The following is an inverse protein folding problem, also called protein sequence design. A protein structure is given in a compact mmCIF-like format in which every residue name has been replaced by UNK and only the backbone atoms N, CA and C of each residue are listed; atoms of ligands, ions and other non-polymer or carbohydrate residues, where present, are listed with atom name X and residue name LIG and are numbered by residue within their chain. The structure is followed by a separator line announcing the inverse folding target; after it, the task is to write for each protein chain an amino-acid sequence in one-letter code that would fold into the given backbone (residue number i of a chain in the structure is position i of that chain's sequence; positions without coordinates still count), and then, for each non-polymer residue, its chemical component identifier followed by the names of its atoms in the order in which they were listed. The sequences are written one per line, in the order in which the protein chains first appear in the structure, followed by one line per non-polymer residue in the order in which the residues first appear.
data_IF_727655826790
#
_entry.id   IF_727655826790
#
_cell.length_a   1.000
_cell.length_b   1.000
_cell.length_c   1.000
_cell.angle_alpha   90.00
_cell.angle_beta   90.00
_cell.angle_gamma   90.00
#
_symmetry.space_group_name_H-M   'P 1'
#
loop_
_entity.id
_entity.type
_entity.pdbx_description
1 polymer ?
#
# COMPACT_ATOMS: atom_id res chain seq x y z
N UNK A 1 6.31 15.96 4.40
CA UNK A 1 5.36 15.96 6.15
C UNK A 1 3.89 14.83 5.25
N UNK A 2 3.79 13.59 5.19
CA UNK A 2 2.77 12.89 5.29
C UNK A 2 1.09 13.86 5.01
N UNK A 3 0.63 13.60 4.43
CA UNK A 3 -1.09 14.04 4.78
C UNK A 3 -1.13 12.59 5.77
N UNK A 4 -2.68 13.15 6.09
CA UNK A 4 -3.54 12.57 6.77
C UNK A 4 -4.14 10.82 5.95
N UNK A 5 -4.39 11.63 4.64
CA UNK A 5 -4.59 10.66 4.08
C UNK A 5 -3.20 9.21 3.79
N UNK A 6 -2.74 9.82 3.60
CA UNK A 6 -1.20 9.05 2.84
C UNK A 6 -1.09 8.12 4.33
N UNK A 7 -1.43 8.90 5.28
CA UNK A 7 -0.92 7.90 6.61
C UNK A 7 -1.82 6.88 6.84
N UNK A 8 -3.14 6.94 6.89
CA UNK A 8 -4.52 6.27 6.82
C UNK A 8 -3.98 5.05 5.51
N UNK A 9 -3.75 5.45 4.72
CA UNK A 9 -2.94 4.87 3.16
C UNK A 9 -2.07 3.88 3.94
N UNK A 10 -0.95 4.16 3.99
CA UNK A 10 -0.10 3.39 4.53
C UNK A 10 -0.29 2.35 5.60
N UNK A 11 -0.84 2.89 6.61
CA UNK A 11 -2.02 2.04 7.72
C UNK A 11 -2.48 0.76 6.88
N UNK A 12 -3.13 1.09 6.05
CA UNK A 12 -4.40 -0.23 5.69
C UNK A 12 -3.21 -0.50 4.67
N UNK A 13 -2.36 -0.62 3.80
CA UNK A 13 -1.02 -0.92 2.89
C UNK A 13 -0.62 -2.38 3.92
N UNK A 14 -0.67 -1.98 5.38
CA UNK A 14 0.67 -2.37 6.31
C UNK A 14 -0.47 -3.48 6.86
N UNK A 15 -1.37 -3.39 6.93
CA UNK A 15 -2.49 -4.27 7.41
C UNK A 15 -3.02 -5.19 6.69
N UNK A 16 -2.63 -5.10 5.09
CA UNK A 16 -2.97 -5.79 3.97
C UNK A 16 -1.91 -7.06 4.03
N UNK A 17 -0.82 -5.97 4.56
CA UNK A 17 0.95 -6.88 4.15
C UNK A 17 0.64 -7.63 5.59
N UNK A 18 0.21 -7.43 6.62
CA UNK A 18 0.31 -8.19 8.05
C UNK A 18 -0.99 -9.40 7.93
N UNK A 19 -1.97 -9.22 7.44
CA UNK A 19 -3.46 -9.92 7.10
C UNK A 19 -2.21 -11.25 5.87
N UNK A 20 -2.40 -11.19 4.87
CA UNK A 20 -1.39 -11.93 3.61
C UNK A 20 -0.54 -12.78 4.41
N UNK A 21 0.61 -12.35 5.20
CA UNK A 21 1.49 -12.64 5.92
C UNK A 21 1.22 -13.80 6.89
N UNK A 22 -0.13 -13.47 7.46
CA UNK A 22 -0.58 -14.08 8.72
C UNK A 22 -1.78 -15.34 8.32
N UNK A 23 -2.20 -15.21 6.86
CA UNK A 23 -3.11 -16.07 5.86
C UNK A 23 -2.33 -17.71 5.85
N UNK A 24 -1.53 -18.25 6.23
CA UNK A 24 -0.60 -19.53 6.39
C UNK A 24 -1.05 -19.96 7.90
N UNK A 25 -0.92 -19.23 8.75
CA UNK A 25 -1.62 -19.84 9.93
C UNK A 25 -2.54 -19.12 10.49
N UNK A 26 -3.15 -18.58 10.44
CA UNK A 26 -4.72 -17.98 10.76
C UNK A 26 -5.60 -19.13 10.21
N UNK A 27 -6.65 -19.05 11.53
CA UNK A 27 -7.67 -19.49 11.88
C UNK A 27 -9.10 -19.36 12.59
N UNK A 28 -9.77 -18.25 11.70
CA UNK A 28 -10.25 -18.43 10.52
C UNK A 28 -9.43 -17.08 9.93
N UNK A 29 -9.45 -17.32 8.08
CA UNK A 29 -8.61 -16.92 7.47
C UNK A 29 -8.81 -15.72 7.49
N UNK A 30 -8.25 -14.40 7.69
CA UNK A 30 -8.74 -13.36 7.54
C UNK A 30 -9.25 -12.83 6.06
N UNK A 31 -10.45 -11.86 6.63
CA UNK A 31 -10.89 -11.41 5.09
C UNK A 31 -10.44 -10.66 4.29
N UNK A 32 -9.59 -10.06 3.19
CA UNK A 32 -8.73 -9.02 2.39
C UNK A 32 -9.40 -8.06 1.74
N UNK A 33 -10.78 -8.65 1.42
CA UNK A 33 -11.44 -7.95 0.13
C UNK A 33 -12.21 -6.43 1.20
N UNK A 34 -12.30 -5.99 2.42
CA UNK A 34 -12.59 -5.05 3.18
C UNK A 34 -11.35 -4.11 3.27
N UNK A 35 -10.09 -4.89 3.17
CA UNK A 35 -8.93 -3.84 3.32
C UNK A 35 -8.63 -3.37 1.70
N UNK A 36 -8.85 -4.41 0.79
CA UNK A 36 -8.56 -3.78 -0.07
C UNK A 36 -9.72 -2.40 -1.07
N UNK A 37 -10.85 -2.63 -0.52
CA UNK A 37 -11.94 -1.89 -0.71
C UNK A 37 -11.79 -0.53 -0.08
N UNK A 38 -11.37 -0.68 1.24
CA UNK A 38 -10.49 0.70 2.02
C UNK A 38 -8.90 1.26 1.54
N UNK A 39 -8.40 0.61 0.65
CA UNK A 39 -7.21 1.39 0.29
C UNK A 39 -7.69 1.88 -1.22
N UNK A 40 -8.19 1.41 -2.25
CA UNK A 40 -9.59 2.34 -3.17
C UNK A 40 -9.99 3.27 -3.05
N UNK A 41 -10.90 3.62 -2.19
CA UNK A 41 -11.51 4.68 -1.33
C UNK A 41 -10.74 6.03 -0.84
N UNK A 42 -9.37 5.14 -0.09
CA UNK A 42 -8.79 5.83 0.34
C UNK A 42 -8.05 6.32 -1.43
N UNK A 43 -7.60 5.59 -2.06
CA UNK A 43 -6.63 5.85 -3.48
C UNK A 43 -7.58 6.94 -4.30
N UNK A 44 -9.09 7.62 -4.08
CA UNK A 44 -9.92 8.14 -4.97
C UNK A 44 -10.13 9.59 -4.08
N UNK A 45 -9.74 9.17 -3.00
CA UNK A 45 -9.39 10.73 -2.31
C UNK A 45 -8.13 11.52 -1.67
N UNK A 46 -6.95 10.66 -3.13
CA UNK A 46 -6.10 11.49 -2.50
C UNK A 46 -5.93 12.77 -3.38
N UNK A 47 -5.37 13.65 -2.77
CA UNK A 47 -5.16 15.61 -3.73
C UNK A 47 -4.61 14.65 -5.12
N UNK A 48 -5.33 15.98 -6.19
CA UNK A 48 -4.71 16.21 -7.49
C UNK A 48 -3.11 15.90 -7.64
N UNK A 49 -2.23 16.73 -6.05
CA UNK A 49 -0.89 17.18 -6.22
C UNK A 49 -0.04 15.86 -5.44
N UNK A 50 -0.66 14.46 -5.29
CA UNK A 50 -0.01 13.39 -4.77
C UNK A 50 0.68 12.93 -5.84
N UNK A 51 2.13 12.80 -5.53
CA UNK A 51 2.99 11.87 -6.31
C UNK A 51 2.34 11.02 -7.69
N UNK A 52 2.68 10.74 -8.18
CA UNK A 52 2.31 10.17 -9.58
C UNK A 52 2.99 9.03 -9.80
N UNK A 53 4.14 8.79 -8.91
CA UNK A 53 4.43 7.12 -8.89
C UNK A 53 3.85 6.72 -7.61
N UNK A 54 3.26 7.09 -6.39
CA UNK A 54 2.35 6.84 -6.02
C UNK A 54 1.22 6.59 -6.33
N UNK A 55 0.18 6.99 -7.15
CA UNK A 55 -0.50 6.99 -8.05
C UNK A 55 -0.64 6.13 -8.93
N UNK A 56 0.20 6.05 -9.62
CA UNK A 56 0.62 4.90 -10.48
C UNK A 56 0.83 3.22 -9.92
N UNK A 57 1.18 3.13 -8.66
CA UNK A 57 1.32 2.03 -7.59
C UNK A 57 -0.07 1.31 -7.71
N UNK A 58 -0.87 2.44 -7.30
CA UNK A 58 -2.08 1.89 -6.73
C UNK A 58 -3.31 1.53 -7.57
N UNK A 59 -3.35 2.68 -8.52
CA UNK A 59 -3.45 2.10 -9.68
C UNK A 59 -3.25 0.80 -10.51
N UNK A 60 -2.03 0.27 -10.25
CA UNK A 60 -1.64 -0.97 -10.84
C UNK A 60 -1.66 -2.04 -9.58
N UNK A 61 -2.30 -1.69 -8.62
CA UNK A 61 -2.27 -2.71 -7.65
C UNK A 61 -1.28 -2.96 -6.86
N UNK A 62 -0.14 -2.47 -7.14
CA UNK A 62 0.78 -2.71 -6.28
C UNK A 62 0.94 -2.10 -4.92
N UNK A 63 0.24 -2.62 -3.91
CA UNK A 63 0.12 -2.11 -2.84
C UNK A 63 1.82 -2.16 -2.15
N UNK A 64 2.39 -3.26 -1.98
CA UNK A 64 4.22 -3.29 -1.61
C UNK A 64 4.62 -2.08 -1.93
N UNK A 65 4.54 -1.59 -3.18
CA UNK A 65 5.38 -0.32 -3.85
C UNK A 65 4.63 0.57 -3.70
N UNK A 66 3.36 0.89 -3.43
CA UNK A 66 3.09 2.07 -2.50
C UNK A 66 3.26 1.93 -1.37
N UNK A 67 3.14 0.84 -0.42
CA UNK A 67 3.48 0.90 1.10
C UNK A 67 5.46 1.59 0.85
N UNK A 68 6.73 0.69 0.62
CA UNK A 68 7.47 1.08 0.20
C UNK A 68 8.09 2.44 -0.41
N UNK A 69 7.16 2.89 -1.01
CA UNK A 69 7.04 4.65 -1.39
C UNK A 69 6.46 5.17 -0.05
N UNK A 70 6.05 4.99 0.55
CA UNK A 70 4.85 5.92 1.36
C UNK A 70 6.09 5.78 2.82
N UNK A 71 6.91 4.59 2.66
CA UNK A 71 7.77 4.46 4.02
C UNK A 71 9.27 5.26 4.13
N UNK A 72 9.27 5.95 2.57
CA UNK A 72 10.48 6.63 1.55
C UNK A 72 12.15 5.12 2.00
N UNK A 73 11.27 4.01 1.65
CA UNK A 73 11.73 2.76 1.28
C UNK A 73 12.17 2.31 0.16
N UNK A 74 11.88 3.43 -1.18
CA UNK A 74 11.49 3.22 -2.38
C UNK A 74 13.27 2.84 -3.28
N UNK A 75 14.08 2.97 -2.84
CA UNK A 75 15.65 2.51 -2.80
C UNK A 75 15.63 0.75 -2.59
N UNK A 76 15.04 0.57 -1.66
CA UNK A 76 14.32 -0.72 -1.68
C UNK A 76 13.79 -1.53 -2.85
N UNK A 77 13.19 -0.67 -3.38
CA UNK A 77 12.50 -1.08 -4.72
C UNK A 77 13.13 -0.73 -5.74
N UNK A 78 14.22 -0.07 -5.96
CA UNK A 78 15.13 -0.11 -6.94
C UNK A 78 16.44 -0.74 -6.57
N UNK A 79 16.43 -1.12 -5.90
CA UNK A 79 17.48 -3.13 -5.46
C UNK A 79 17.19 -4.11 -6.37
N UNK A 80 16.13 -3.80 -6.99
CA UNK A 80 15.53 -5.17 -7.95
C UNK A 80 16.56 -5.29 -9.44
N UNK A 81 17.09 -3.84 -10.13
CA UNK A 81 17.24 -4.12 -11.54
C UNK A 81 18.58 -3.72 -12.10
N UNK A 82 19.45 -3.93 -11.35
CA UNK A 82 20.83 -3.95 -11.60
C UNK A 82 21.57 -5.41 -11.56
N UNK A 83 21.38 -6.28 -12.68
CA UNK A 83 22.41 -6.99 -13.24
C UNK A 83 22.05 -7.39 -14.60
#
# INVERSE_FOLDING_TARGET
MKTALEENLLAALVELDKAVKSMPTANPKPNLLPLFSRIEELTEQLPPGTDHDLLHYLHKKSYEKARLFLEGREAENQAGNCR
#
